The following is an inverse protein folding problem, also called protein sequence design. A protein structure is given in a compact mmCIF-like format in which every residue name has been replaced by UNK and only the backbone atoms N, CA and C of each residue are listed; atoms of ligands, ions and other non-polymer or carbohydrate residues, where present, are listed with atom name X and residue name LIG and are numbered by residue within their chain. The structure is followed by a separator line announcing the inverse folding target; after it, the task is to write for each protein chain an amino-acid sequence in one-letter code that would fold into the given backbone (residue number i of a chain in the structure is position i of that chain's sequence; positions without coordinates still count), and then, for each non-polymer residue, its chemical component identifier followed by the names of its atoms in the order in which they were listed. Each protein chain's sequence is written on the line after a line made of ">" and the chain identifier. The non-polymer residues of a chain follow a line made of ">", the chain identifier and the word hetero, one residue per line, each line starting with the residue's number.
data_IF_682410125373
#
_entry.id   IF_682410125373
#
_cell.length_a   1.000
_cell.length_b   1.000
_cell.length_c   1.000
_cell.angle_alpha   90.00
_cell.angle_beta   90.00
_cell.angle_gamma   90.00
#
_symmetry.space_group_name_H-M   'P 1'
#
loop_
_entity.id
_entity.type
_entity.pdbx_description
1 polymer ?
#
# COMPACT_ATOMS: atom_id res chain seq x y z
N UNK A 1 2.16 -11.33 -8.49
CA UNK A 1 1.88 -10.97 -6.82
C UNK A 1 1.43 -12.14 -6.05
N UNK A 2 2.04 -12.36 -5.04
CA UNK A 2 0.48 -13.08 -3.90
C UNK A 2 -0.24 -12.10 -3.54
N UNK A 3 -1.52 -12.14 -3.39
CA UNK A 3 -2.89 -11.51 -3.00
C UNK A 3 -2.47 -11.25 -1.07
N UNK A 4 -1.17 -9.71 -0.62
CA UNK A 4 -1.56 -10.32 0.88
C UNK A 4 -1.11 -8.24 1.07
N UNK A 5 -2.66 -7.76 1.32
CA UNK A 5 -2.33 -6.56 1.44
C UNK A 5 -2.11 -6.15 3.17
N UNK A 6 -2.33 -7.09 3.74
CA UNK A 6 -1.97 -6.71 5.04
C UNK A 6 -0.07 -6.80 5.27
N UNK A 7 0.60 -7.25 3.89
CA UNK A 7 1.85 -6.79 4.28
C UNK A 7 2.45 -4.73 4.53
N UNK A 8 1.71 -4.37 3.64
CA UNK A 8 1.41 -2.88 3.95
C UNK A 8 1.45 -2.39 5.62
N UNK A 9 0.88 -2.72 6.19
CA UNK A 9 1.04 -2.97 7.55
C UNK A 9 2.01 -3.08 8.05
N UNK A 10 2.40 -4.54 7.46
CA UNK A 10 3.31 -5.00 8.34
C UNK A 10 4.93 -4.32 8.01
N UNK A 11 5.04 -4.02 6.45
CA UNK A 11 5.80 -3.21 6.40
C UNK A 11 5.99 -1.51 6.84
N UNK A 12 5.13 -0.62 7.45
CA UNK A 12 5.21 0.21 7.78
C UNK A 12 5.35 0.49 9.51
N UNK A 13 4.78 -0.56 10.36
CA UNK A 13 5.28 -1.39 11.29
C UNK A 13 6.73 -1.52 11.33
N UNK A 14 7.11 -1.98 10.92
CA UNK A 14 8.51 -2.75 10.47
C UNK A 14 9.20 -1.49 10.46
N UNK A 15 9.58 -0.56 9.33
CA UNK A 15 9.93 0.51 9.19
C UNK A 15 10.00 1.70 10.43
N UNK A 16 8.96 1.69 11.25
CA UNK A 16 9.24 2.38 12.61
C UNK A 16 9.69 2.02 13.66
N UNK A 17 10.17 0.48 13.73
CA UNK A 17 11.00 0.28 14.60
C UNK A 17 12.12 1.20 14.27
N UNK A 18 12.76 1.36 13.57
CA UNK A 18 14.08 2.12 13.32
C UNK A 18 13.88 3.43 12.86
N UNK A 19 12.82 4.06 12.32
CA UNK A 19 13.13 4.79 11.84
C UNK A 19 11.31 6.13 12.44
N UNK A 20 11.66 7.31 13.31
CA UNK A 20 10.83 7.55 13.90
C UNK A 20 10.34 9.33 13.54
N UNK A 21 10.90 9.70 11.71
CA UNK A 21 10.19 10.40 11.20
C UNK A 21 8.61 10.29 10.01
N UNK A 22 8.40 11.20 9.88
CA UNK A 22 7.34 11.17 9.06
C UNK A 22 6.87 10.26 7.93
N UNK A 23 6.18 9.22 7.56
CA UNK A 23 6.10 8.36 6.36
C UNK A 23 5.03 8.48 5.77
N UNK A 24 5.33 8.32 4.53
CA UNK A 24 4.46 8.62 3.15
C UNK A 24 4.64 6.91 2.45
N UNK A 25 3.48 6.76 2.72
CA UNK A 25 2.93 5.31 0.97
C UNK A 25 3.13 6.07 -0.27
N UNK A 26 4.79 5.92 -0.65
CA UNK A 26 3.98 6.47 -1.98
C UNK A 26 4.08 5.40 -3.28
N UNK A 27 4.14 4.39 -3.00
CA UNK A 27 3.14 3.37 -3.85
C UNK A 27 3.01 2.12 -3.58
N UNK A 28 1.73 1.69 -3.63
CA UNK A 28 1.16 0.33 -3.25
C UNK A 28 -0.35 -0.11 -4.39
N UNK A 29 -0.43 -1.24 -4.77
CA UNK A 29 -1.53 -1.36 -5.72
C UNK A 29 -1.58 -3.02 -6.30
N UNK A 30 -2.13 -3.59 -7.04
CA UNK A 30 -1.96 -4.88 -7.49
C UNK A 30 -2.11 -4.84 -8.95
N UNK A 31 -1.58 -5.55 -9.53
CA UNK A 31 -1.77 -5.79 -10.93
C UNK A 31 -2.76 -6.88 -11.42
N UNK A 32 -3.90 -6.79 -11.44
CA UNK A 32 -5.35 -6.96 -11.83
C UNK A 32 -5.83 -6.63 -13.22
N UNK A 33 -6.44 -7.54 -13.89
CA UNK A 33 -7.76 -7.19 -14.70
C UNK A 33 -8.68 -7.04 -14.08
N UNK A 34 -9.43 -7.84 -12.97
CA UNK A 34 -10.11 -7.85 -12.40
C UNK A 34 -10.25 -6.90 -10.97
N UNK A 35 -11.02 -5.88 -11.42
CA UNK A 35 -11.08 -4.67 -10.27
C UNK A 35 -11.88 -4.96 -9.23
N UNK A 36 -12.72 -6.13 -8.78
CA UNK A 36 -13.06 -6.24 -7.75
C UNK A 36 -12.53 -7.17 -6.77
N UNK A 37 -11.29 -7.57 -7.31
CA UNK A 37 -10.04 -7.94 -6.23
C UNK A 37 -8.79 -6.46 -6.24
N UNK A 38 -8.82 -5.70 -7.15
CA UNK A 38 -8.50 -4.14 -7.04
C UNK A 38 -9.16 -3.18 -5.92
N UNK A 39 -10.41 -3.02 -5.97
CA UNK A 39 -11.17 -2.57 -4.56
C UNK A 39 -10.85 -3.42 -2.68
N UNK A 40 -10.90 -5.03 -2.81
CA UNK A 40 -10.84 -5.39 -1.84
C UNK A 40 -9.28 -5.50 -1.58
N UNK A 41 -8.48 -5.36 -2.16
CA UNK A 41 -7.25 -5.15 -2.18
C UNK A 41 -6.60 -3.40 -1.20
N UNK A 42 -7.07 -2.72 -2.02
CA UNK A 42 -7.22 -1.11 -1.55
C UNK A 42 -7.86 -1.28 0.18
N UNK A 43 -9.31 -1.44 0.33
CA UNK A 43 -9.55 -1.55 1.49
C UNK A 43 -9.23 -2.40 2.36
N UNK A 44 -8.47 -3.48 2.24
CA UNK A 44 -7.54 -4.26 3.27
C UNK A 44 -6.46 -3.31 3.80
N UNK A 45 -5.51 -2.90 2.61
CA UNK A 45 -4.17 -2.35 2.46
C UNK A 45 -4.30 -0.92 3.93
N UNK A 46 -5.23 -0.37 3.25
CA UNK A 46 -5.63 1.00 3.93
C UNK A 46 -6.32 0.77 5.56
N UNK A 47 -6.72 0.05 5.31
CA UNK A 47 -7.43 -0.23 7.09
C UNK A 47 -6.12 -0.40 7.97
N UNK A 48 -5.03 -1.43 7.71
CA UNK A 48 -3.71 -1.15 8.07
C UNK A 48 -3.30 -0.32 8.16
N UNK A 49 -2.54 0.65 7.32
CA UNK A 49 -2.62 2.38 7.30
C UNK A 49 -3.73 2.79 8.31
N UNK A 50 -4.51 2.59 8.50
CA UNK A 50 -5.31 3.29 9.99
C UNK A 50 -4.83 2.76 10.90
N UNK A 51 -4.52 1.76 11.30
CA UNK A 51 -4.65 1.05 11.92
C UNK A 51 -2.61 1.78 12.56
N UNK A 52 -2.09 1.31 12.24
CA UNK A 52 -0.67 1.77 11.99
C UNK A 52 -0.48 3.61 12.46
N UNK A 53 -1.75 4.20 11.78
CA UNK A 53 -2.10 5.75 12.43
C UNK A 53 -2.51 5.86 13.71
N UNK A 54 -3.73 4.98 14.01
CA UNK A 54 -4.52 4.93 15.46
C UNK A 54 -3.32 4.39 16.39
N UNK A 55 -2.69 4.01 16.16
CA UNK A 55 -0.95 3.57 17.33
C UNK A 55 0.28 4.02 16.90
N UNK A 56 -0.49 5.61 16.24
CA UNK A 56 0.95 6.82 16.91
C UNK A 56 1.74 6.94 16.06
N UNK A 57 2.13 5.97 14.66
CA UNK A 57 2.85 5.59 13.26
C UNK A 57 2.58 7.17 12.90
N UNK A 58 3.66 8.18 12.60
CA UNK A 58 3.17 9.29 11.46
C UNK A 58 2.69 8.98 10.54
N UNK A 59 1.96 8.37 9.72
CA UNK A 59 1.90 7.94 8.33
C UNK A 59 1.06 9.59 7.37
N UNK A 60 1.64 10.02 6.82
CA UNK A 60 1.00 11.19 6.33
C UNK A 60 0.26 11.49 5.13
N UNK A 61 0.77 10.20 4.52
CA UNK A 61 0.19 10.42 3.19
C UNK A 61 0.01 8.48 2.38
N UNK A 62 -0.52 8.85 1.50
CA UNK A 62 -0.96 7.66 0.65
C UNK A 62 -0.97 7.80 -0.59
N UNK A 63 -0.62 7.44 -1.35
CA UNK A 63 -0.38 7.11 -3.06
C UNK A 63 -0.78 5.75 -3.75
N UNK A 64 -1.33 5.75 -4.25
CA UNK A 64 -1.83 4.32 -4.98
C UNK A 64 -1.39 4.36 -6.38
N UNK A 65 -0.10 3.31 -6.79
CA UNK A 65 -0.08 2.52 -7.78
C UNK A 65 -1.25 1.74 -8.62
N UNK A 66 -1.56 2.77 -9.33
CA UNK A 66 -1.91 4.08 -10.19
C UNK A 66 -2.98 4.49 -10.74
N UNK A 67 -2.99 5.54 -10.84
CA UNK A 67 -4.58 6.26 -11.29
C UNK A 67 -5.06 5.97 -12.53
N UNK A 68 -4.20 5.75 -13.38
CA UNK A 68 -4.72 4.57 -14.61
C UNK A 68 -3.75 3.50 -14.95
N UNK A 69 -3.73 2.71 -16.01
CA UNK A 69 -2.92 1.63 -16.12
C UNK A 69 -1.69 2.39 -16.95
N UNK A 70 -0.50 1.39 -17.06
CA UNK A 70 0.43 2.22 -17.71
C UNK A 70 1.67 1.10 -17.83
N UNK A 71 2.49 0.97 -18.75
CA UNK A 71 3.30 0.41 -18.86
C UNK A 71 4.18 -0.29 -18.23
N UNK A 72 4.02 -1.46 -18.02
CA UNK A 72 4.63 -2.01 -16.45
C UNK A 72 6.23 -2.57 -16.82
N UNK A 73 7.09 -1.69 -17.71
CA UNK A 73 8.64 -2.00 -18.03
C UNK A 73 8.71 -3.09 -18.96
N UNK A 74 8.95 -4.35 -18.50
CA UNK A 74 9.24 -5.35 -19.34
C UNK A 74 8.17 -6.34 -19.39
N UNK A 75 6.90 -5.89 -18.56
CA UNK A 75 6.12 -6.93 -18.68
C UNK A 75 5.01 -6.00 -19.79
N UNK A 76 5.30 -4.65 -19.73
CA UNK A 76 4.59 -3.83 -21.13
C UNK A 76 3.48 -3.65 -20.51
N UNK A 77 1.98 -3.58 -21.46
CA UNK A 77 0.59 -3.47 -20.80
C UNK A 77 0.16 -4.36 -20.64
#
# INVERSE_FOLDING_TARGET
>A
YEFYPQALENVIRKVAQDFHGDLIVTENGIATADDTRRVAFIEAALAGVQNCIADGIPVKGYFHWSLMDNFEWQKGY
#
